data_IF_171930069932
#
_entry.id   IF_171930069932
#
_cell.length_a   1.000
_cell.length_b   1.000
_cell.length_c   1.000
_cell.angle_alpha   90.00
_cell.angle_beta   90.00
_cell.angle_gamma   90.00
#
_symmetry.space_group_name_H-M   'P 1'
#
loop_
_entity.id
_entity.type
_entity.pdbx_description
1 polymer ?
#
# COMPACT_ATOMS: atom_id res chain seq x y z
N UNK A 1 -14.13 10.93 1.47
CA UNK A 1 -13.16 12.04 2.45
C UNK A 1 -14.04 12.11 4.04
N UNK A 2 -14.77 12.77 4.20
CA UNK A 2 -15.50 13.53 5.40
C UNK A 2 -15.34 12.04 6.66
N UNK A 3 -15.88 11.29 6.48
CA UNK A 3 -15.93 9.73 7.09
C UNK A 3 -14.51 9.63 7.59
N UNK A 4 -13.84 9.68 6.14
CA UNK A 4 -12.61 9.47 7.04
C UNK A 4 -11.21 10.23 8.16
N UNK A 5 -11.66 11.36 8.01
CA UNK A 5 -11.01 12.90 8.64
C UNK A 5 -11.83 12.38 9.78
N UNK A 6 -12.90 12.00 10.13
CA UNK A 6 -14.22 11.97 11.22
C UNK A 6 -13.26 10.49 11.69
N UNK A 7 -12.92 9.79 11.73
CA UNK A 7 -12.78 8.41 11.45
C UNK A 7 -11.18 8.80 12.33
N UNK A 8 -10.34 9.44 11.68
CA UNK A 8 -8.84 9.33 11.99
C UNK A 8 -9.02 10.55 13.71
N UNK A 9 -9.64 11.66 13.62
CA UNK A 9 -10.05 12.07 14.70
C UNK A 9 -10.86 11.58 15.85
N UNK A 10 -11.16 11.11 15.73
CA UNK A 10 -11.97 9.59 16.62
C UNK A 10 -10.69 8.82 16.97
N UNK A 11 -10.02 8.33 16.45
CA UNK A 11 -8.69 7.44 16.79
C UNK A 11 -7.78 7.75 17.57
N UNK A 12 -7.49 9.43 17.01
CA UNK A 12 -6.69 10.05 17.74
C UNK A 12 -7.34 10.37 19.25
N UNK A 13 -8.13 10.60 19.17
CA UNK A 13 -8.87 10.94 20.68
C UNK A 13 -8.95 9.86 21.44
N UNK A 14 -9.01 8.63 21.27
CA UNK A 14 -9.70 7.67 22.36
C UNK A 14 -8.44 6.32 22.23
N UNK A 15 -7.18 6.58 20.91
CA UNK A 15 -5.91 5.73 21.31
C UNK A 15 -4.82 5.79 22.10
N UNK A 16 -4.93 7.22 23.01
CA UNK A 16 -4.31 7.53 24.22
C UNK A 16 -4.54 6.73 25.62
N UNK A 17 -5.57 6.42 25.70
CA UNK A 17 -6.41 6.04 26.80
C UNK A 17 -6.25 4.25 26.44
N UNK A 18 -5.83 3.48 25.66
CA UNK A 18 -5.46 2.65 25.52
C UNK A 18 -3.55 2.08 25.74
N UNK A 19 -2.71 3.72 26.08
CA UNK A 19 -2.00 2.92 26.36
C UNK A 19 -1.02 2.23 24.78
N UNK A 20 -1.23 2.09 24.00
CA UNK A 20 -0.39 1.85 23.13
C UNK A 20 -0.67 2.24 21.32
N UNK A 21 0.55 2.34 20.51
CA UNK A 21 1.09 3.13 19.54
C UNK A 21 -0.48 2.59 18.41
N UNK A 22 -0.91 3.61 17.27
CA UNK A 22 -2.18 3.22 16.45
C UNK A 22 -1.60 3.79 15.34
N UNK A 23 -1.59 3.25 14.31
CA UNK A 23 -1.22 3.75 13.13
C UNK A 23 -2.94 3.74 12.54
N UNK A 24 -3.24 5.10 11.78
CA UNK A 24 -4.16 5.08 11.47
C UNK A 24 -3.74 5.10 9.67
N UNK A 25 -4.55 4.22 9.23
CA UNK A 25 -4.43 4.10 7.38
C UNK A 25 -5.67 4.11 6.92
N UNK A 26 -5.35 4.72 5.59
CA UNK A 26 -6.34 4.77 4.28
C UNK A 26 -5.89 3.21 3.41
N UNK A 27 -6.98 2.56 3.23
CA UNK A 27 -6.91 1.48 2.47
C UNK A 27 -7.17 1.54 1.04
N UNK A 28 -7.43 0.37 0.27
CA UNK A 28 -7.22 0.57 -1.23
C UNK A 28 -7.59 2.10 -1.72
N UNK A 29 -7.02 2.74 -2.63
CA UNK A 29 -7.43 3.99 -3.67
C UNK A 29 -6.98 3.36 -5.00
N UNK A 30 -7.83 3.23 -5.85
CA UNK A 30 -7.90 2.92 -7.36
C UNK A 30 -7.85 3.85 -7.99
N UNK A 31 -7.34 4.32 -9.47
CA UNK A 31 -6.88 5.46 -9.88
C UNK A 31 -8.31 6.85 -10.07
N UNK A 32 -9.73 5.77 -10.15
CA UNK A 32 -10.96 6.57 -9.77
C UNK A 32 -11.21 7.04 -8.88
N UNK A 33 -10.66 6.65 -7.49
CA UNK A 33 -10.46 7.59 -6.07
C UNK A 33 -9.74 7.96 -6.04
N UNK A 34 -8.37 9.01 -6.55
CA UNK A 34 -7.54 9.64 -6.59
C UNK A 34 -8.20 10.86 -5.99
N UNK A 35 -9.69 11.21 -6.49
CA UNK A 35 -9.87 12.39 -5.55
C UNK A 35 -10.31 12.36 -3.92
N UNK A 36 -10.44 11.17 -3.68
CA UNK A 36 -10.92 10.81 -2.21
C UNK A 36 -9.18 11.13 -1.21
N UNK A 37 -8.33 10.67 -2.35
CA UNK A 37 -6.65 10.23 -1.51
C UNK A 37 -6.53 12.01 -1.78
N UNK A 38 -6.36 13.21 -2.15
CA UNK A 38 -6.36 14.19 -2.64
C UNK A 38 -6.66 15.25 -1.57
N UNK A 39 -8.31 14.72 -0.77
CA UNK A 39 -8.51 15.41 -0.11
C UNK A 39 -8.66 14.71 1.45
N UNK A 40 -8.22 13.57 1.12
CA UNK A 40 -7.10 13.39 2.53
C UNK A 40 -6.10 13.78 2.79
N UNK A 41 -5.08 13.97 1.75
CA UNK A 41 -3.53 14.41 1.99
C UNK A 41 -4.24 16.49 1.98
N UNK A 42 -4.96 16.80 2.01
CA UNK A 42 -5.14 18.14 1.92
C UNK A 42 -5.40 18.46 3.83
N UNK A 43 -6.33 17.40 4.30
CA UNK A 43 -6.77 17.42 5.62
C UNK A 43 -5.03 17.19 6.51
N UNK A 44 -4.36 16.24 6.04
CA UNK A 44 -3.01 16.06 6.46
C UNK A 44 -2.13 16.90 6.62
N UNK A 45 -2.19 17.75 5.09
CA UNK A 45 -1.38 19.27 4.98
C UNK A 45 -1.99 19.75 5.91
N UNK A 46 -3.18 20.59 6.28
CA UNK A 46 -4.16 21.14 7.66
C UNK A 46 -3.21 20.60 8.81
N UNK A 47 -3.48 19.56 8.87
CA UNK A 47 -3.63 19.35 10.40
C UNK A 47 -1.55 19.16 10.68
N UNK A 48 -0.77 19.21 9.49
CA UNK A 48 0.69 19.22 10.01
C UNK A 48 0.78 20.17 10.18
N UNK A 49 -0.06 21.36 9.29
CA UNK A 49 0.96 22.99 9.48
C UNK A 49 0.50 23.28 10.80
N UNK A 50 -0.60 22.93 11.42
CA UNK A 50 -0.91 22.97 13.21
C UNK A 50 -0.03 22.48 14.12
N UNK A 51 0.10 21.25 13.75
CA UNK A 51 0.39 19.96 15.14
C UNK A 51 1.86 19.40 15.16
N UNK A 52 2.35 19.59 13.74
CA UNK A 52 3.91 19.12 13.43
C UNK A 52 3.74 17.24 12.93
N UNK A 53 2.52 16.80 12.78
CA UNK A 53 2.24 15.77 12.27
C UNK A 53 0.94 15.57 11.36
N UNK A 54 0.63 14.40 10.54
CA UNK A 54 -0.53 14.18 9.81
C UNK A 54 -1.22 13.83 10.80
N UNK A 55 -2.69 13.95 10.33
CA UNK A 55 -3.55 13.26 10.54
C UNK A 55 -3.78 11.64 10.39
N UNK A 56 -3.65 11.45 9.46
CA UNK A 56 -2.95 9.77 9.14
C UNK A 56 -1.60 9.74 9.04
N UNK A 57 -1.63 8.12 9.56
CA UNK A 57 -0.12 7.42 9.52
C UNK A 57 0.68 7.15 8.15
N UNK A 58 -0.50 6.30 7.47
CA UNK A 58 -0.21 5.84 5.91
C UNK A 58 -1.54 5.88 5.08
N UNK A 59 -1.33 5.96 3.97
CA UNK A 59 -1.84 5.98 2.66
C UNK A 59 -1.51 5.08 1.67
N UNK A 60 -2.75 4.01 1.62
CA UNK A 60 -2.54 3.05 0.17
C UNK A 60 -3.19 4.08 -0.76
N UNK A 61 -2.04 3.89 -1.87
CA UNK A 61 -2.78 3.10 -3.66
C UNK A 61 -2.51 2.04 -3.98
N UNK A 62 -3.34 1.94 -4.75
CA UNK A 62 -3.97 0.64 -5.38
C UNK A 62 -4.13 0.93 -6.61
N UNK A 63 -2.80 1.23 -7.41
CA UNK A 63 -2.62 1.18 -9.33
C UNK A 63 -2.57 0.23 -9.83
N UNK A 64 -2.95 -0.70 -9.41
CA UNK A 64 -2.57 -2.77 -9.53
C UNK A 64 -3.23 -2.84 -11.29
N UNK A 65 -4.06 -2.35 -11.32
CA UNK A 65 -4.99 -2.07 -12.74
C UNK A 65 -4.27 -1.44 -13.69
N UNK A 66 -3.25 -0.59 -13.23
CA UNK A 66 -2.75 -0.07 -14.43
C UNK A 66 -1.41 -0.45 -15.08
N UNK A 67 -1.15 0.12 -16.03
CA UNK A 67 0.48 -0.80 -16.40
C UNK A 67 1.32 0.30 -14.98
N UNK A 68 2.51 -0.99 -15.06
CA UNK A 68 3.03 -0.76 -13.90
C UNK A 68 4.09 0.48 -13.96
N UNK A 69 4.49 1.14 -15.13
CA UNK A 69 5.08 2.42 -15.27
C UNK A 69 4.58 3.35 -15.06
N UNK A 70 3.27 3.48 -15.26
CA UNK A 70 2.13 4.30 -14.76
C UNK A 70 1.71 4.42 -13.03
N UNK A 71 1.81 3.00 -12.78
CA UNK A 71 1.27 3.18 -11.55
C UNK A 71 2.22 3.72 -10.20
N UNK A 72 3.80 3.08 -11.21
CA UNK A 72 5.32 3.94 -10.38
C UNK A 72 5.14 5.53 -10.28
N UNK A 73 4.48 5.98 -11.61
CA UNK A 73 4.64 7.11 -11.91
C UNK A 73 3.41 8.16 -11.17
N UNK A 74 2.95 7.60 -10.63
CA UNK A 74 1.81 8.09 -9.85
C UNK A 74 1.59 7.96 -8.75
N UNK A 75 2.31 6.93 -8.59
CA UNK A 75 3.24 6.54 -6.63
C UNK A 75 4.22 7.58 -6.21
N UNK A 76 4.93 8.41 -7.40
CA UNK A 76 6.48 8.88 -7.23
C UNK A 76 5.50 10.61 -7.10
N UNK A 77 4.44 10.48 -7.60
CA UNK A 77 3.61 12.14 -7.78
C UNK A 77 3.49 12.29 -6.09
N UNK A 78 2.62 11.36 -5.99
CA UNK A 78 1.89 11.46 -4.59
C UNK A 78 3.04 11.61 -3.59
N UNK A 79 3.59 10.45 -3.52
CA UNK A 79 5.09 10.14 -2.64
C UNK A 79 5.70 11.23 -2.15
N UNK A 80 5.77 12.16 -3.40
CA UNK A 80 6.44 13.97 -2.95
C UNK A 80 5.67 14.18 -2.04
N UNK A 81 4.87 14.73 -2.26
CA UNK A 81 3.54 15.39 -1.81
C UNK A 81 3.52 14.91 -0.01
N UNK A 82 3.65 13.41 0.24
CA UNK A 82 3.41 12.66 1.37
C UNK A 82 4.91 13.15 2.19
N UNK A 83 6.04 12.46 1.46
CA UNK A 83 7.10 12.50 2.61
C UNK A 83 7.46 13.99 3.40
N UNK A 84 7.35 15.18 2.89
CA UNK A 84 7.46 16.43 3.42
C UNK A 84 6.41 16.14 5.21
N UNK A 85 5.60 15.46 4.75
CA UNK A 85 4.59 15.66 6.03
C UNK A 85 4.92 13.68 6.64
N UNK A 86 6.21 13.40 6.51
CA UNK A 86 6.47 12.02 7.09
C UNK A 86 5.73 10.64 7.26
N UNK A 87 4.34 11.10 6.12
CA UNK A 87 3.44 9.60 5.79
C UNK A 87 4.08 8.72 5.53
N UNK A 88 3.79 7.27 5.66
CA UNK A 88 4.12 6.45 5.08
C UNK A 88 3.09 6.24 3.57
N UNK A 89 3.82 5.69 2.48
CA UNK A 89 2.76 5.06 0.93
C UNK A 89 3.15 4.01 1.20
N UNK A 90 1.84 3.19 1.41
CA UNK A 90 1.36 1.97 0.38
C UNK A 90 1.12 1.85 -0.57
N UNK A 91 1.81 1.38 -1.27
CA UNK A 91 1.35 0.65 -2.94
C UNK A 91 1.46 -0.95 -3.30
N UNK A 92 0.17 -1.19 -3.58
CA UNK A 92 0.09 -2.25 -4.51
C UNK A 92 1.21 -2.46 -6.12
N UNK A 93 1.65 -3.48 -6.28
CA UNK A 93 2.17 -3.97 -7.43
C UNK A 93 1.93 -5.44 -7.38
N UNK A 94 1.20 -5.66 -8.80
CA UNK A 94 0.82 -6.93 -9.30
C UNK A 94 -0.96 -7.06 -8.93
N UNK A 95 -1.70 -8.05 -9.04
CA UNK A 95 -2.99 -7.55 -8.94
C UNK A 95 -3.10 -8.74 -7.81
N UNK A 96 -3.74 -8.34 -6.84
CA UNK A 96 -4.62 -9.33 -5.90
C UNK A 96 -6.11 -9.65 -6.28
N UNK A 97 -6.64 -11.06 -6.59
CA UNK A 97 -7.49 -11.83 -7.42
C UNK A 97 -8.75 -11.24 -6.12
N UNK A 98 -9.98 -12.00 -6.41
CA UNK A 98 -11.03 -12.04 -5.96
C UNK A 98 -11.71 -10.23 -6.13
N UNK A 99 -12.44 -10.20 -4.94
CA UNK A 99 -13.62 -9.23 -5.08
C UNK A 99 -13.53 -8.02 -4.07
N UNK A 100 -13.05 -6.78 -3.97
CA UNK A 100 -12.63 -5.53 -2.90
C UNK A 100 -13.42 -4.78 -3.49
N UNK A 101 -14.14 -3.79 -2.02
CA UNK A 101 -14.65 -2.11 -3.09
C UNK A 101 -15.23 -2.39 -4.16
N UNK A 102 -16.35 -2.70 -4.55
CA UNK A 102 -16.71 -3.27 -5.86
C UNK A 102 -15.85 -3.53 -7.03
N UNK A 103 -14.86 -3.66 -6.87
CA UNK A 103 -13.48 -4.36 -7.82
C UNK A 103 -13.86 -5.67 -7.97
N UNK A 104 -13.65 -6.46 -9.10
CA UNK A 104 -13.91 -8.33 -8.94
C UNK A 104 -12.45 -8.33 -10.02
N UNK A 105 -11.63 -9.54 -9.41
CA UNK A 105 -10.83 -9.41 -10.30
C UNK A 105 -10.25 -10.61 -10.17
N UNK A 106 -11.97 -11.75 -10.02
CA UNK A 106 -11.85 -13.18 -9.98
C UNK A 106 -11.96 -13.58 -11.17
N UNK A 107 -11.84 -13.19 -12.57
CA UNK A 107 -11.48 -13.80 -13.66
C UNK A 107 -10.14 -13.87 -14.23
N UNK A 108 -9.10 -12.38 -13.02
CA UNK A 108 -7.66 -12.01 -14.31
C UNK A 108 -6.96 -13.53 -14.16
N UNK A 109 -6.17 -13.24 -15.05
CA UNK A 109 -5.05 -14.42 -15.73
C UNK A 109 -3.81 -14.97 -14.20
N UNK A 110 -3.98 -16.46 -13.91
CA UNK A 110 -3.28 -16.59 -12.71
C UNK A 110 -1.66 -16.07 -13.02
N UNK A 111 -1.44 -16.11 -14.15
CA UNK A 111 0.08 -15.30 -14.26
C UNK A 111 0.46 -14.02 -13.38
N UNK A 112 -0.99 -13.15 -13.63
CA UNK A 112 -0.91 -11.57 -13.17
C UNK A 112 -1.56 -11.65 -11.75
N UNK A 113 -1.38 -12.88 -10.86
CA UNK A 113 -1.75 -12.92 -9.15
C UNK A 113 -0.16 -13.09 -8.88
N UNK A 114 1.28 -13.15 -9.64
CA UNK A 114 2.38 -13.48 -9.16
C UNK A 114 3.01 -12.01 -9.48
N UNK A 115 3.44 -11.46 -8.73
CA UNK A 115 4.41 -10.30 -8.94
C UNK A 115 5.99 -10.72 -9.12
N UNK A 116 6.69 -10.54 -10.04
CA UNK A 116 8.05 -10.77 -10.42
C UNK A 116 8.90 -9.90 -9.67
N UNK A 117 10.47 -10.79 -8.96
CA UNK A 117 11.52 -9.83 -8.98
C UNK A 117 11.82 -8.42 -9.09
N UNK A 118 11.70 -8.59 -10.65
CA UNK A 118 11.81 -6.80 -11.26
C UNK A 118 10.92 -6.02 -10.86
N UNK A 119 9.72 -6.61 -10.98
CA UNK A 119 8.43 -5.88 -10.83
C UNK A 119 8.00 -4.94 -9.44
N UNK A 120 8.36 -5.52 -8.66
CA UNK A 120 9.12 -5.15 -6.91
C UNK A 120 10.30 -4.48 -6.99
N UNK A 121 11.23 -4.74 -7.51
CA UNK A 121 12.47 -3.29 -7.72
C UNK A 121 12.30 -2.55 -8.34
N UNK A 122 11.61 -2.53 -9.39
CA UNK A 122 11.47 -1.11 -10.03
C UNK A 122 10.16 -0.49 -9.26
N UNK A 123 9.65 -0.53 -7.96
CA UNK A 123 8.90 0.60 -7.39
C UNK A 123 10.22 0.48 -6.65
N UNK A 124 10.77 0.42 -5.93
CA UNK A 124 12.07 0.65 -4.97
C UNK A 124 12.73 1.37 -5.44
N UNK A 125 13.43 0.94 -6.68
CA UNK A 125 13.98 2.14 -7.92
C UNK A 125 13.28 3.39 -7.69
N UNK A 126 11.84 3.61 -8.26
CA UNK A 126 11.39 4.73 -8.29
C UNK A 126 10.83 5.44 -6.92
N UNK A 127 10.61 4.88 -5.58
CA UNK A 127 10.30 5.65 -4.50
C UNK A 127 10.83 5.39 -3.63
N UNK A 128 12.17 4.68 -3.27
CA UNK A 128 13.61 4.94 -2.57
C UNK A 128 14.02 6.51 -2.83
N UNK A 129 14.34 7.10 -2.99
CA UNK A 129 14.90 8.68 -4.08
C UNK A 129 14.29 9.20 -3.38
N UNK A 130 12.78 9.20 -2.78
CA UNK A 130 11.73 10.11 -2.03
C UNK A 130 11.83 9.93 -0.92
N UNK A 131 11.89 8.83 0.09
CA UNK A 131 11.94 8.70 1.24
C UNK A 131 11.86 7.41 1.39
N UNK A 132 12.73 6.82 2.80
CA UNK A 132 12.30 5.45 2.88
C UNK A 132 11.19 5.02 3.35
N UNK A 133 10.12 5.80 3.26
CA UNK A 133 8.65 5.46 4.59
C UNK A 133 7.85 4.62 2.98
N UNK A 134 7.76 3.44 2.77
CA UNK A 134 7.10 3.05 2.00
C UNK A 134 6.85 1.41 2.21
N UNK A 135 5.68 1.04 2.22
CA UNK A 135 5.26 -0.61 2.09
C UNK A 135 5.11 -0.70 0.48
N UNK A 136 5.23 -2.01 -0.15
CA UNK A 136 4.56 -2.45 -0.83
C UNK A 136 3.88 -4.02 -0.74
N UNK A 137 2.36 -3.97 -1.05
CA UNK A 137 2.01 -5.16 -1.40
C UNK A 137 1.99 -5.66 -2.80
N UNK A 138 2.92 -7.22 -2.23
CA UNK A 138 3.44 -7.59 -3.78
C UNK A 138 2.08 -8.91 -4.07
N UNK A 139 1.91 -9.18 -5.54
CA UNK A 139 1.47 -10.24 -5.34
C UNK A 139 1.77 -11.53 -5.35
N UNK A 140 1.21 -12.70 -4.38
CA UNK A 140 1.93 -13.44 -4.30
C UNK A 140 1.01 -14.71 -4.25
N UNK A 141 -0.26 -14.64 -4.73
CA UNK A 141 -1.26 -15.44 -4.91
C UNK A 141 -2.19 -15.16 -3.83
N UNK A 142 -1.93 -14.31 -2.96
CA UNK A 142 -3.66 -13.31 -2.44
C UNK A 142 -4.47 -12.87 -2.95
N UNK A 143 -5.72 -13.20 -2.36
CA UNK A 143 -6.84 -12.92 -2.89
C UNK A 143 -7.60 -12.11 -1.71
N UNK A 144 -8.55 -11.23 -2.21
CA UNK A 144 -9.19 -10.61 -1.03
C UNK A 144 -11.02 -11.15 -1.08
N UNK A 145 -11.20 -11.42 0.12
CA UNK A 145 -12.62 -12.11 0.09
C UNK A 145 -12.39 -13.39 1.05
N UNK A 146 -13.59 -14.08 0.94
CA UNK A 146 -14.04 -15.18 1.89
C UNK A 146 -13.83 -16.24 0.76
N UNK A 147 -12.70 -16.77 0.25
CA UNK A 147 -12.80 -18.42 -0.33
C UNK A 147 -12.89 -19.58 0.26
N UNK A 148 -13.71 -20.39 -0.44
CA UNK A 148 -13.44 -21.82 -0.18
C UNK A 148 -11.76 -22.12 -0.01
N UNK A 149 -11.25 -22.93 1.00
CA UNK A 149 -10.33 -23.25 1.35
C UNK A 149 -9.65 -24.28 -0.10
N UNK A 150 -8.66 -24.14 -0.40
CA UNK A 150 -7.84 -24.44 -2.01
C UNK A 150 -8.15 -23.82 -3.02
N UNK A 151 -8.94 -22.89 -3.02
CA UNK A 151 -8.76 -21.37 -4.31
C UNK A 151 -7.53 -20.51 -4.57
N UNK A 152 -7.49 -20.18 -2.93
CA UNK A 152 -6.07 -19.54 -3.00
C UNK A 152 -4.50 -20.66 -2.78
N UNK A 153 -3.63 -19.93 -3.85
CA UNK A 153 -2.31 -20.58 -4.21
C UNK A 153 -1.59 -19.56 -3.18
N UNK A 154 -1.68 -19.23 -2.02
CA UNK A 154 -0.27 -18.60 -1.57
C UNK A 154 0.93 -19.10 -2.06
N UNK A 155 2.06 -18.21 -2.64
CA UNK A 155 3.72 -18.57 -2.82
C UNK A 155 4.35 -17.52 -1.87
N UNK A 156 3.89 -17.70 -0.44
CA UNK A 156 5.25 -16.88 0.23
C UNK A 156 6.58 -16.95 0.23
N UNK A 157 6.89 -17.79 0.09
CA UNK A 157 8.68 -17.76 -0.62
C UNK A 157 8.99 -16.84 -1.33
N UNK A 158 7.99 -16.25 -2.24
CA UNK A 158 8.40 -14.88 -3.22
C UNK A 158 9.12 -13.93 -2.59
N UNK A 159 8.38 -13.53 -1.54
CA UNK A 159 8.56 -12.69 -0.47
C UNK A 159 10.36 -12.66 -0.20
N UNK A 160 10.85 -13.49 -0.23
CA UNK A 160 12.10 -14.26 0.31
C UNK A 160 13.08 -14.00 -0.82
N UNK A 161 12.28 -14.08 -2.11
CA UNK A 161 12.79 -14.23 -3.29
C UNK A 161 13.34 -12.50 -4.18
N UNK A 162 12.26 -11.77 -3.56
CA UNK A 162 11.92 -9.99 -3.91
C UNK A 162 13.34 -9.65 -2.92
N UNK A 163 13.43 -9.68 -1.49
CA UNK A 163 14.22 -9.55 -0.64
C UNK A 163 15.69 -9.55 -1.02
N UNK A 164 15.97 -10.70 -1.34
CA UNK A 164 17.19 -11.62 -2.19
C UNK A 164 17.61 -10.62 -2.94
N UNK A 165 16.40 -10.42 -4.35
CA UNK A 165 16.84 -9.86 -5.43
C UNK A 165 17.52 -8.28 -5.35
N UNK A 166 16.55 -7.74 -4.35
CA UNK A 166 16.78 -6.12 -4.06
C UNK A 166 18.37 -6.19 -3.10
N UNK A 167 18.37 -6.87 -2.22
CA UNK A 167 20.02 -7.08 -1.48
C UNK A 167 20.90 -7.22 -1.98
N UNK A 168 20.83 -8.16 -3.27
CA UNK A 168 21.86 -8.02 -4.64
C UNK A 168 22.18 -6.81 -5.47
N UNK A 169 21.14 -6.06 -5.38
CA UNK A 169 21.39 -4.98 -6.60
C UNK A 169 22.04 -3.44 -6.00
N UNK A 170 21.16 -3.24 -4.36
CA UNK A 170 21.37 -2.16 -3.05
C UNK A 170 22.78 -2.41 -2.62
N UNK A 171 22.79 -4.10 -2.27
CA UNK A 171 23.74 -4.11 -0.92
C UNK A 171 22.65 -3.71 0.74
N UNK A 172 21.84 -3.44 0.74
CA UNK A 172 20.81 -3.00 1.55
C UNK A 172 20.42 -4.17 1.82
N UNK A 173 20.42 -4.49 3.40
CA UNK A 173 19.62 -5.91 3.86
C UNK A 173 18.39 -5.68 3.94
N UNK A 174 17.25 -6.66 3.74
CA UNK A 174 16.24 -6.58 3.71
C UNK A 174 15.53 -5.38 3.45
N UNK A 175 15.49 -4.92 2.30
CA UNK A 175 14.80 -3.20 1.56
C UNK A 175 13.56 -3.53 1.98
N UNK A 176 12.78 -3.95 2.16
CA UNK A 176 11.44 -3.79 1.99
C UNK A 176 10.37 -4.40 2.92
N UNK A 177 9.44 -3.21 3.30
CA UNK A 177 8.83 -3.92 3.94
C UNK A 177 7.70 -4.53 3.05
N UNK A 178 6.72 -5.50 3.64
CA UNK A 178 5.97 -5.90 2.65
C UNK A 178 4.63 -5.64 3.46
N UNK A 179 3.36 -5.69 2.73
CA UNK A 179 2.05 -5.59 3.39
C UNK A 179 1.17 -7.28 2.99
N UNK A 180 0.76 -8.13 3.52
CA UNK A 180 -0.19 -9.07 3.26
C UNK A 180 -1.70 -8.65 3.21
N UNK A 181 -2.17 -8.53 2.06
CA UNK A 181 -3.63 -8.47 1.89
C UNK A 181 -3.79 -9.73 2.22
N UNK A 182 -5.38 -9.85 1.92
CA UNK A 182 -6.47 -11.34 1.80
C UNK A 182 -6.05 -12.19 2.33
N UNK A 183 -5.38 -11.84 3.89
CA UNK A 183 -5.37 -12.70 4.78
C UNK A 183 -6.07 -14.25 5.95
N UNK A 184 -7.52 -13.09 5.20
CA UNK A 184 -8.38 -14.49 6.15
C UNK A 184 -8.77 -15.25 5.40
N UNK A 185 -8.51 -16.75 5.99
CA UNK A 185 -8.25 -17.85 5.61
C UNK A 185 -7.34 -18.54 5.42
N UNK A 186 -5.98 -17.71 5.09
CA UNK A 186 -4.67 -18.00 4.68
C UNK A 186 -4.25 -19.52 6.23
#
# INVERSE_FOLDING_TARGET
ILGAICGAHYVRQVAPAYGIPVFVHSDHCAKKLLPWFDGMLEADEAFFAKHGEPLFSSHMLDLSEEPDAENIEICQQYFKRMAPMKLILEMEMGITGGVEDGVDNSGVSKEKLYSTPEDVFAVYEGLQPISERFMIAAAFGNVHGVYKAGNVKLRPELLSEFQTYAEEKTGVKMPYFFVFHGGSGS
#
